data_IF_139501643831
#
_entry.id   IF_139501643831
#
_cell.length_a   1.000
_cell.length_b   1.000
_cell.length_c   1.000
_cell.angle_alpha   90.00
_cell.angle_beta   90.00
_cell.angle_gamma   90.00
#
_symmetry.space_group_name_H-M   'P 1'
#
loop_
_entity.id
_entity.type
_entity.pdbx_description
1 polymer ?
#
# COMPACT_ATOMS: atom_id res chain seq x y z
N UNK A 1 -12.46 -6.08 -12.46
CA UNK A 1 -13.48 -7.03 -12.00
C UNK A 1 -12.12 -8.12 -11.94
N UNK A 2 -11.60 -7.87 -11.00
CA UNK A 2 -9.80 -9.29 -10.72
C UNK A 2 -10.52 -9.25 -9.34
N UNK A 3 -10.74 -10.73 -9.19
CA UNK A 3 -11.18 -11.63 -7.33
C UNK A 3 -9.71 -11.59 -6.86
N UNK A 4 -9.85 -11.51 -5.77
CA UNK A 4 -8.64 -11.46 -4.79
C UNK A 4 -8.39 -13.06 -5.20
N UNK A 5 -9.03 -13.97 -5.59
CA UNK A 5 -8.87 -16.00 -5.58
C UNK A 5 -7.75 -15.64 -7.02
N UNK A 6 -7.37 -14.45 -7.77
CA UNK A 6 -7.18 -14.38 -9.23
C UNK A 6 -5.37 -14.19 -8.58
N UNK A 7 -5.66 -13.11 -7.64
CA UNK A 7 -4.33 -13.02 -7.03
C UNK A 7 -3.85 -14.32 -6.39
N UNK A 8 -4.54 -14.69 -5.78
CA UNK A 8 -3.74 -16.10 -4.78
C UNK A 8 -3.35 -16.65 -6.03
N UNK A 9 -4.03 -17.47 -7.01
CA UNK A 9 -3.46 -18.16 -8.32
C UNK A 9 -2.24 -18.13 -9.01
N UNK A 10 -2.13 -16.55 -9.02
CA UNK A 10 -1.14 -15.91 -9.72
C UNK A 10 -0.18 -16.04 -8.72
N UNK A 11 -0.24 -15.94 -7.75
CA UNK A 11 0.65 -16.12 -6.14
C UNK A 11 1.35 -17.28 -6.55
N UNK A 12 0.48 -18.69 -6.53
CA UNK A 12 0.55 -20.10 -6.48
C UNK A 12 0.92 -20.22 -7.88
N UNK A 13 1.06 -19.95 -9.04
CA UNK A 13 1.58 -20.39 -9.95
C UNK A 13 2.75 -19.84 -10.70
N UNK A 14 3.24 -18.39 -9.66
CA UNK A 14 4.71 -17.51 -9.73
C UNK A 14 5.74 -18.61 -8.92
N UNK A 15 4.99 -18.90 -7.60
CA UNK A 15 5.88 -20.00 -6.35
C UNK A 15 6.36 -21.06 -7.45
N UNK A 16 5.43 -21.90 -7.82
CA UNK A 16 5.68 -22.78 -8.64
C UNK A 16 6.59 -22.76 -9.74
N UNK A 17 6.36 -22.15 -10.60
CA UNK A 17 7.64 -21.55 -11.78
C UNK A 17 8.53 -21.49 -11.11
N UNK A 18 8.84 -20.48 -9.67
CA UNK A 18 10.36 -20.47 -9.51
C UNK A 18 10.69 -21.70 -8.63
N UNK A 19 9.96 -22.89 -8.46
CA UNK A 19 11.18 -23.63 -8.10
C UNK A 19 11.75 -24.62 -9.37
N UNK A 20 11.46 -24.11 -10.48
CA UNK A 20 12.03 -25.14 -11.80
C UNK A 20 12.91 -24.46 -12.44
N UNK A 21 13.63 -23.22 -11.73
CA UNK A 21 14.63 -22.68 -12.04
C UNK A 21 16.00 -22.60 -11.72
N UNK A 22 16.95 -23.61 -12.53
CA UNK A 22 18.10 -23.55 -12.20
C UNK A 22 19.14 -22.52 -11.49
N UNK A 23 19.75 -22.02 -10.18
CA UNK A 23 20.30 -21.14 -9.69
C UNK A 23 21.96 -21.71 -9.74
N UNK A 24 22.05 -22.83 -10.53
CA UNK A 24 23.19 -23.19 -10.45
C UNK A 24 23.94 -22.05 -11.57
N UNK A 25 23.67 -21.75 -12.53
CA UNK A 25 23.87 -20.91 -13.67
C UNK A 25 23.77 -19.69 -13.32
N UNK A 26 25.52 -19.30 -13.47
CA UNK A 26 25.51 -17.98 -13.26
C UNK A 26 25.05 -17.10 -14.09
N UNK A 27 24.90 -17.00 -14.81
CA UNK A 27 24.54 -16.18 -16.15
C UNK A 27 22.98 -16.08 -16.08
N UNK A 28 22.17 -17.28 -15.77
CA UNK A 28 20.75 -16.72 -15.40
C UNK A 28 20.59 -16.06 -14.18
N UNK A 29 21.14 -16.13 -13.27
CA UNK A 29 20.91 -15.10 -11.85
C UNK A 29 21.41 -13.87 -12.26
N UNK A 30 22.25 -13.75 -13.22
CA UNK A 30 22.93 -12.27 -13.68
C UNK A 30 21.75 -11.61 -14.15
N UNK A 31 21.19 -12.43 -15.39
CA UNK A 31 19.75 -11.89 -16.01
C UNK A 31 18.32 -11.37 -15.03
N UNK A 32 18.66 -12.23 -14.37
CA UNK A 32 17.51 -12.27 -12.91
C UNK A 32 17.37 -10.86 -12.21
N UNK A 33 18.43 -10.71 -11.68
CA UNK A 33 18.89 -9.47 -11.23
C UNK A 33 18.73 -8.32 -12.23
N UNK A 34 19.29 -8.12 -13.33
CA UNK A 34 18.95 -7.76 -14.42
C UNK A 34 17.43 -6.51 -14.67
N UNK A 35 16.39 -7.80 -14.60
CA UNK A 35 15.36 -8.05 -15.19
C UNK A 35 14.99 -7.15 -13.69
N UNK A 36 15.18 -7.46 -12.28
CA UNK A 36 14.23 -7.11 -11.37
C UNK A 36 14.98 -5.76 -11.65
N UNK A 37 15.85 -5.25 -11.95
CA UNK A 37 16.24 -3.63 -11.61
C UNK A 37 15.45 -3.19 -12.81
N UNK A 38 15.55 -3.26 -13.87
CA UNK A 38 14.93 -3.10 -14.75
C UNK A 38 13.32 -3.06 -14.64
N UNK A 39 12.89 -3.66 -14.02
CA UNK A 39 11.30 -3.47 -13.93
C UNK A 39 10.89 -2.68 -12.62
N UNK A 40 12.07 -2.46 -11.45
CA UNK A 40 12.04 -1.42 -10.55
C UNK A 40 11.66 0.00 -10.82
N UNK A 41 12.88 0.39 -11.81
CA UNK A 41 12.84 1.54 -12.53
C UNK A 41 11.74 2.03 -13.65
N UNK A 42 11.09 0.38 -14.10
CA UNK A 42 9.95 1.11 -14.92
C UNK A 42 8.80 1.10 -13.83
N UNK A 43 8.50 0.46 -12.88
CA UNK A 43 7.57 1.01 -11.97
C UNK A 43 7.84 2.27 -11.60
N UNK A 44 9.06 2.48 -10.58
CA UNK A 44 9.28 4.08 -10.26
C UNK A 44 8.81 5.55 -11.80
N UNK A 45 9.04 5.04 -12.93
CA UNK A 45 8.91 5.64 -14.11
C UNK A 45 7.59 5.71 -14.04
N UNK A 46 6.44 4.76 -13.76
CA UNK A 46 5.20 4.60 -14.49
C UNK A 46 4.47 5.44 -12.73
N UNK A 47 4.58 5.41 -11.89
CA UNK A 47 4.70 6.28 -10.36
C UNK A 47 4.85 7.75 -10.35
N UNK A 48 6.39 8.16 -11.39
CA UNK A 48 6.16 9.68 -11.59
C UNK A 48 5.68 10.42 -12.44
N UNK A 49 4.94 9.21 -13.52
CA UNK A 49 4.18 9.59 -14.40
C UNK A 49 2.98 10.05 -14.23
N UNK A 50 2.24 8.94 -12.74
CA UNK A 50 1.30 9.63 -12.06
C UNK A 50 0.86 10.51 -11.10
N UNK A 51 2.33 10.97 -10.43
CA UNK A 51 2.60 12.05 -9.68
C UNK A 51 2.35 13.31 -10.65
N UNK A 52 2.94 13.23 -11.81
CA UNK A 52 2.85 14.40 -12.80
C UNK A 52 1.25 14.46 -13.77
N UNK A 53 0.93 13.26 -13.54
CA UNK A 53 -0.57 13.96 -13.97
C UNK A 53 -1.71 13.90 -12.92
N UNK A 54 -1.25 13.56 -11.78
CA UNK A 54 -2.39 13.90 -10.67
C UNK A 54 -1.60 15.53 -10.16
N UNK A 55 -0.37 16.26 -10.35
CA UNK A 55 -0.62 17.49 -9.97
C UNK A 55 -1.22 18.51 -11.41
N UNK A 56 -1.10 17.75 -12.58
CA UNK A 56 -1.49 18.47 -13.79
C UNK A 56 -3.02 18.76 -13.76
N UNK A 57 -3.79 17.52 -12.92
CA UNK A 57 -4.92 17.20 -12.92
C UNK A 57 -5.35 18.36 -12.18
N UNK A 58 -4.93 18.60 -10.76
CA UNK A 58 -5.03 19.43 -9.78
C UNK A 58 -6.74 19.17 -8.78
N UNK A 59 -7.32 18.06 -9.33
CA UNK A 59 -8.41 17.32 -8.47
C UNK A 59 -8.43 18.58 -6.77
N UNK A 60 -9.07 19.03 -6.40
CA UNK A 60 -9.33 19.59 -4.82
C UNK A 60 -10.84 19.31 -4.68
N UNK A 61 -11.62 18.14 -4.97
CA UNK A 61 -12.44 18.07 -4.18
C UNK A 61 -12.86 17.41 -2.86
N UNK A 62 -13.01 17.80 -2.28
CA UNK A 62 -13.10 17.05 -0.87
C UNK A 62 -13.87 15.78 -0.53
N UNK A 63 -13.09 15.20 0.17
CA UNK A 63 -14.24 14.08 0.50
C UNK A 63 -13.62 13.52 1.64
N UNK A 64 -14.29 12.82 2.59
CA UNK A 64 -14.41 12.41 3.95
C UNK A 64 -14.28 10.74 4.15
N UNK A 65 -13.39 10.05 4.70
CA UNK A 65 -13.11 8.90 4.99
C UNK A 65 -12.37 8.61 6.73
N UNK A 66 -12.79 7.35 7.10
CA UNK A 66 -12.17 6.83 8.35
C UNK A 66 -11.04 6.19 7.80
N UNK A 67 -9.97 6.61 8.33
CA UNK A 67 -8.71 6.19 7.72
C UNK A 67 -8.12 5.13 9.42
N UNK A 68 -7.71 3.94 9.31
CA UNK A 68 -7.69 2.65 10.35
C UNK A 68 -5.73 3.03 10.41
N UNK A 69 -5.07 4.08 11.39
CA UNK A 69 -4.07 3.70 11.60
C UNK A 69 -3.26 2.91 12.05
N UNK A 70 -2.74 2.06 11.86
CA UNK A 70 -2.31 0.67 12.53
C UNK A 70 -0.85 0.75 12.19
N UNK A 71 -0.07 1.89 13.65
CA UNK A 71 1.24 1.62 13.68
C UNK A 71 1.87 0.39 14.06
N UNK A 72 2.74 -0.69 13.70
CA UNK A 72 3.68 -1.11 14.18
C UNK A 72 2.69 -2.13 15.22
N UNK A 73 2.09 -3.33 15.18
CA UNK A 73 1.51 -3.56 15.92
C UNK A 73 0.80 -3.59 17.16
N UNK A 74 0.48 -2.43 17.36
CA UNK A 74 0.20 -1.86 18.53
C UNK A 74 -1.73 -1.75 17.76
N UNK A 75 -2.82 -1.97 19.06
CA UNK A 75 -3.83 -2.07 18.79
C UNK A 75 -4.33 -0.73 17.98
N UNK A 76 -5.20 -0.80 16.92
CA UNK A 76 -6.00 0.04 15.41
C UNK A 76 -6.55 1.32 16.93
N UNK A 77 -5.49 2.02 17.45
CA UNK A 77 -5.82 3.24 18.88
C UNK A 77 -6.12 4.20 18.30
N UNK A 78 -6.40 4.37 17.17
CA UNK A 78 -7.07 5.62 16.19
C UNK A 78 -7.89 5.48 15.39
N UNK A 79 -9.35 5.12 15.52
CA UNK A 79 -9.56 5.51 13.81
C UNK A 79 -9.84 6.84 13.68
N UNK A 80 -9.01 7.14 12.70
CA UNK A 80 -9.29 8.97 12.29
C UNK A 80 -10.14 9.71 11.46
N UNK A 81 -10.83 10.24 11.53
CA UNK A 81 -11.76 10.59 9.90
C UNK A 81 -11.21 11.79 9.38
N UNK A 82 -10.38 11.66 8.43
CA UNK A 82 -9.40 12.32 7.64
C UNK A 82 -10.69 13.15 6.38
N UNK A 83 -10.26 14.28 6.57
CA UNK A 83 -10.70 15.07 5.70
C UNK A 83 -9.44 15.57 4.88
N UNK A 84 -9.48 14.95 3.65
CA UNK A 84 -8.28 15.43 2.72
C UNK A 84 -9.56 16.03 1.52
N UNK A 85 -8.66 16.30 0.18
CA UNK A 85 -8.78 16.66 -1.03
C UNK A 85 -8.02 15.54 -1.84
N UNK A 86 -9.00 15.23 -3.28
CA UNK A 86 -8.90 14.33 -4.05
C UNK A 86 -7.15 13.82 -4.58
N UNK A 87 -7.08 15.50 -5.01
CA UNK A 87 -5.28 15.40 -5.23
C UNK A 87 -4.20 15.02 -4.16
N UNK A 88 -4.46 15.54 -2.90
CA UNK A 88 -3.55 15.57 -1.51
C UNK A 88 -3.56 13.87 -1.31
N UNK A 89 -4.77 13.39 -1.05
CA UNK A 89 -5.25 11.82 -1.15
C UNK A 89 -4.06 10.84 -2.05
N UNK A 90 -4.14 11.39 -3.55
CA UNK A 90 -3.60 10.81 -4.27
C UNK A 90 -2.20 10.65 -4.26
N UNK A 91 -1.93 11.74 -4.30
CA UNK A 91 -0.04 12.26 -3.86
C UNK A 91 0.52 11.67 -2.92
N UNK A 92 -0.65 11.12 -1.58
CA UNK A 92 -0.46 10.40 -0.53
C UNK A 92 0.27 9.54 -0.96
N UNK A 93 -0.51 8.44 -1.16
CA UNK A 93 -0.86 7.08 -1.92
C UNK A 93 0.26 6.69 -3.05
N UNK A 94 0.76 7.42 -3.30
CA UNK A 94 1.85 7.65 -4.64
C UNK A 94 3.15 7.67 -4.10
N UNK A 95 3.40 8.53 -2.96
CA UNK A 95 4.55 8.39 -2.38
C UNK A 95 4.55 7.22 -1.51
N UNK A 96 3.54 6.78 -0.51
CA UNK A 96 3.96 5.52 -0.16
C UNK A 96 4.20 4.46 -1.05
N UNK A 97 3.47 4.45 -2.12
CA UNK A 97 4.32 3.25 -3.26
C UNK A 97 5.88 3.46 -3.80
N UNK A 98 5.83 4.82 -3.94
CA UNK A 98 7.39 5.12 -4.59
C UNK A 98 8.13 4.83 -3.18
N UNK A 99 7.86 4.89 -1.65
CA UNK A 99 8.83 4.57 -0.67
C UNK A 99 8.87 3.11 -0.80
N UNK A 100 7.57 2.16 -0.20
CA UNK A 100 7.30 1.04 -0.80
C UNK A 100 8.56 0.08 -1.79
N UNK A 101 8.37 0.38 -3.10
CA UNK A 101 9.67 0.21 -3.52
C UNK A 101 10.75 0.25 -3.47
N UNK A 102 11.22 1.92 -3.27
CA UNK A 102 12.60 1.76 -2.71
C UNK A 102 13.14 0.81 -1.48
N UNK A 103 12.32 0.48 -0.57
CA UNK A 103 12.44 -0.12 0.86
C UNK A 103 12.63 -1.49 0.23
N UNK A 104 11.52 -1.47 -0.76
CA UNK A 104 11.34 -3.50 -1.60
C UNK A 104 13.01 -4.02 -2.15
N UNK A 105 13.04 -2.83 -2.74
CA UNK A 105 14.52 -3.21 -3.56
C UNK A 105 15.61 -2.65 -2.40
N UNK A 106 16.00 -1.99 -1.26
CA UNK A 106 16.91 -2.16 -0.56
C UNK A 106 16.64 -3.58 0.45
N UNK A 107 15.25 -3.99 0.96
CA UNK A 107 15.48 -5.65 1.51
C UNK A 107 15.73 -6.10 0.71
N UNK A 108 15.44 -6.40 -0.72
CA UNK A 108 16.05 -7.45 -1.72
C UNK A 108 17.06 -6.93 -1.76
N UNK A 109 18.44 -6.28 -1.64
CA UNK A 109 19.71 -6.38 -2.09
C UNK A 109 20.38 -6.71 -0.76
N UNK A 110 19.55 -6.51 0.70
CA UNK A 110 19.74 -7.24 1.87
C UNK A 110 19.98 -9.02 1.49
N UNK A 111 18.44 -8.92 1.51
CA UNK A 111 18.08 -10.96 1.40
C UNK A 111 18.68 -11.46 -0.21
N UNK A 112 19.15 -10.96 -1.01
CA UNK A 112 19.71 -11.15 -2.10
C UNK A 112 21.02 -10.92 -2.04
N UNK A 113 21.65 -10.11 -1.82
CA UNK A 113 22.97 -10.08 -1.55
C UNK A 113 24.09 -10.10 -0.23
N UNK A 114 23.42 -10.05 0.57
CA UNK A 114 24.06 -11.01 2.42
C UNK A 114 23.38 -12.54 2.26
N UNK A 115 22.22 -12.73 1.84
CA UNK A 115 22.34 -14.05 2.59
C UNK A 115 21.91 -15.27 1.57
N UNK A 116 21.95 -14.56 -0.15
CA UNK A 116 21.91 -15.60 -1.21
C UNK A 116 20.77 -16.37 -1.80
N UNK A 117 19.64 -15.54 -0.89
CA UNK A 117 18.16 -15.92 -0.80
C UNK A 117 18.02 -15.58 -2.89
N UNK A 118 17.93 -16.49 -3.37
CA UNK A 118 17.77 -16.33 -5.10
C UNK A 118 15.92 -16.74 -5.19
N UNK A 119 15.17 -17.50 -4.57
CA UNK A 119 14.27 -17.63 -4.72
C UNK A 119 12.70 -16.51 -4.44
N UNK A 120 13.27 -15.79 -3.43
CA UNK A 120 12.27 -14.41 -3.31
C UNK A 120 12.69 -13.51 -5.05
N UNK A 121 13.84 -13.06 -5.56
CA UNK A 121 14.23 -12.74 -6.52
C UNK A 121 13.37 -12.79 -7.59
N UNK A 122 12.99 -14.02 -7.68
CA UNK A 122 12.25 -14.65 -9.02
C UNK A 122 10.91 -14.36 -8.50
N UNK A 123 10.29 -14.17 -7.46
CA UNK A 123 8.66 -14.05 -7.12
C UNK A 123 8.57 -12.69 -7.43
N UNK A 124 9.52 -11.62 -6.96
CA UNK A 124 9.68 -10.07 -7.32
C UNK A 124 9.80 -9.94 -8.58
N UNK A 125 10.49 -10.10 -9.45
CA UNK A 125 10.32 -10.22 -10.90
C UNK A 125 9.16 -10.53 -11.70
N UNK A 126 8.34 -12.06 -10.99
CA UNK A 126 7.14 -12.37 -11.81
C UNK A 126 5.73 -11.26 -11.29
N UNK A 127 5.78 -11.41 -10.35
CA UNK A 127 4.76 -10.17 -9.60
C UNK A 127 4.79 -9.13 -10.06
N UNK A 128 5.70 -8.54 -9.85
CA UNK A 128 6.05 -7.14 -10.12
C UNK A 128 5.55 -6.66 -11.66
N UNK A 129 5.74 -7.59 -12.65
CA UNK A 129 5.38 -7.54 -14.26
C UNK A 129 3.67 -7.61 -13.97
N UNK A 130 2.91 -7.93 -13.23
CA UNK A 130 1.11 -7.90 -13.09
C UNK A 130 0.69 -6.93 -12.39
N UNK A 131 1.05 -6.41 -11.76
CA UNK A 131 1.06 -5.34 -10.37
C UNK A 131 0.57 -4.13 -11.17
N UNK A 132 1.11 -3.23 -12.04
CA UNK A 132 0.89 -1.90 -12.48
C UNK A 132 -1.00 -2.31 -13.12
N UNK A 133 -1.01 -3.39 -13.68
CA UNK A 133 -2.29 -3.74 -14.43
C UNK A 133 -3.42 -3.76 -13.12
N UNK A 134 -3.14 -3.92 -12.41
CA UNK A 134 -4.02 -4.17 -10.74
C UNK A 134 -3.81 -2.71 -9.53
N UNK A 135 -3.19 -1.79 -9.75
CA UNK A 135 -3.40 -0.87 -8.96
C UNK A 135 -4.15 0.13 -9.55
N UNK A 136 -4.75 0.82 -8.22
CA UNK A 136 -5.84 1.66 -8.31
C UNK A 136 -5.36 3.24 -8.87
N UNK A 137 -4.01 4.07 -8.57
CA UNK A 137 -3.80 4.87 -9.18
C UNK A 137 -3.10 4.69 -10.45
N UNK A 138 -2.78 3.44 -11.09
CA UNK A 138 -2.61 3.49 -12.58
C UNK A 138 -3.50 3.61 -13.35
N UNK A 139 -4.57 2.77 -12.56
CA UNK A 139 -6.21 2.66 -13.30
C UNK A 139 -6.90 4.08 -13.54
N UNK A 140 -6.19 5.00 -12.44
CA UNK A 140 -7.28 5.88 -12.76
C UNK A 140 -6.28 7.35 -13.37
N UNK A 141 -5.20 7.22 -13.53
CA UNK A 141 -4.44 8.29 -13.54
C UNK A 141 -3.70 7.88 -15.42
N UNK A 142 -3.71 6.85 -15.13
CA UNK A 142 -2.73 6.37 -16.39
C UNK A 142 -3.69 5.61 -17.50
N UNK A 143 -4.73 4.87 -17.03
CA UNK A 143 -5.81 4.62 -18.07
C UNK A 143 -6.84 5.08 -18.04
N UNK A 144 -6.98 6.22 -17.39
CA UNK A 144 -8.66 7.42 -17.49
C UNK A 144 -9.58 6.56 -16.63
N UNK A 145 -9.52 5.24 -16.00
CA UNK A 145 -10.66 4.87 -15.71
C UNK A 145 -11.62 5.47 -14.90
N UNK A 146 -12.86 5.58 -14.90
CA UNK A 146 -13.44 6.13 -13.83
C UNK A 146 -12.93 5.75 -12.20
N UNK A 147 -13.14 6.55 -11.36
CA UNK A 147 -12.73 6.11 -9.97
C UNK A 147 -14.02 5.97 -9.24
N UNK A 148 -14.57 4.49 -9.73
CA UNK A 148 -16.46 4.04 -9.38
C UNK A 148 -16.03 2.63 -8.80
N UNK A 149 -16.84 1.79 -7.85
CA UNK A 149 -16.44 0.83 -7.38
C UNK A 149 -15.30 0.15 -6.94
N UNK A 150 -14.17 -0.90 -7.94
CA UNK A 150 -13.00 -0.97 -7.41
C UNK A 150 -11.78 -0.38 -7.30
N UNK A 151 -11.98 1.11 -8.10
CA UNK A 151 -11.47 2.10 -8.42
C UNK A 151 -11.90 3.61 -7.75
N UNK A 152 -12.76 3.16 -6.40
CA UNK A 152 -13.03 4.41 -5.38
C UNK A 152 -11.83 4.42 -4.43
N UNK A 153 -12.13 5.94 -3.91
CA UNK A 153 -11.12 6.11 -3.57
C UNK A 153 -12.33 5.60 -2.07
N UNK A 154 -11.77 6.04 -0.71
CA UNK A 154 -10.44 5.60 -0.19
C UNK A 154 -10.19 4.20 -1.22
N UNK A 155 -8.39 4.11 -1.34
CA UNK A 155 -7.92 2.96 -1.79
C UNK A 155 -7.65 1.37 -0.84
N UNK A 156 -8.42 0.19 -0.81
CA UNK A 156 -7.96 -0.65 0.11
C UNK A 156 -7.09 -1.03 -0.99
N UNK A 157 -5.95 -1.37 0.00
CA UNK A 157 -5.22 -1.82 -0.22
C UNK A 157 -4.86 -3.75 -0.33
N UNK A 158 -4.84 -4.25 -0.89
CA UNK A 158 -5.08 -5.85 -1.02
C UNK A 158 -3.63 -6.20 0.04
N UNK A 159 -4.38 -7.35 0.71
CA UNK A 159 -3.75 -7.85 2.11
C UNK A 159 -2.66 -8.89 0.72
N UNK A 160 -2.19 -8.15 -0.03
CA UNK A 160 -1.24 -9.29 -0.22
C UNK A 160 -0.58 -10.56 0.22
N UNK A 161 -0.09 -11.43 -0.36
CA UNK A 161 -0.03 -12.89 -0.07
C UNK A 161 1.79 -12.66 1.02
N UNK A 162 2.37 -11.58 0.59
CA UNK A 162 3.40 -11.30 1.01
C UNK A 162 2.92 -9.77 2.30
N UNK A 163 1.89 -9.82 2.92
CA UNK A 163 1.96 -8.53 3.94
C UNK A 163 2.77 -7.43 4.22
N UNK A 164 4.14 -7.54 4.03
CA UNK A 164 5.13 -6.61 3.63
C UNK A 164 4.71 -5.03 3.89
N UNK A 165 3.63 -5.53 2.96
CA UNK A 165 3.18 -3.59 2.43
C UNK A 165 2.37 -3.15 3.76
N UNK A 166 1.78 -3.85 4.59
CA UNK A 166 1.54 -3.53 5.92
C UNK A 166 2.43 -3.40 7.09
N UNK A 167 3.10 -4.33 7.08
CA UNK A 167 4.38 -4.26 8.08
C UNK A 167 4.89 -3.37 7.99
N UNK A 168 5.57 -2.87 6.92
CA UNK A 168 7.00 -1.76 6.72
C UNK A 168 6.56 -0.32 6.51
N UNK A 169 5.35 -0.26 5.94
CA UNK A 169 4.64 1.29 5.88
C UNK A 169 3.78 1.92 7.23
N UNK A 170 3.99 0.68 8.34
CA UNK A 170 2.86 0.96 9.63
C UNK A 170 1.55 1.46 9.27
N UNK A 171 0.82 0.64 8.33
CA UNK A 171 -0.85 1.27 7.67
C UNK A 171 -1.18 0.35 7.26
N UNK A 172 -1.45 -0.64 7.58
CA UNK A 172 -3.03 -1.23 6.96
C UNK A 172 -4.26 -0.75 7.27
N UNK A 173 -3.91 0.61 6.21
CA UNK A 173 -4.85 1.31 6.05
C UNK A 173 -6.36 0.32 5.56
N UNK A 174 -7.10 0.45 6.47
CA UNK A 174 -8.16 -0.12 5.96
C UNK A 174 -9.17 1.09 6.15
N UNK A 175 -9.27 1.60 5.56
CA UNK A 175 -10.11 2.89 4.75
C UNK A 175 -11.47 2.56 4.47
N UNK A 176 -12.19 2.99 5.03
CA UNK A 176 -13.49 2.37 5.47
C UNK A 176 -14.75 3.55 5.31
N UNK A 177 -15.84 3.45 3.98
CA UNK A 177 -16.27 4.77 4.01
C UNK A 177 -18.05 4.57 4.78
N UNK A 178 -18.00 3.42 5.26
CA UNK A 178 -19.20 2.99 5.92
C UNK A 178 -19.95 4.00 6.54
N UNK A 179 -20.94 4.80 6.19
CA UNK A 179 -21.54 5.71 6.80
C UNK A 179 -21.56 5.20 8.57
N UNK A 180 -22.02 4.06 8.68
CA UNK A 180 -22.45 3.50 9.63
C UNK A 180 -20.90 3.44 10.99
N UNK A 181 -19.80 3.27 10.20
CA UNK A 181 -18.86 3.01 10.98
C UNK A 181 -18.23 4.33 11.33
N UNK A 182 -18.20 5.24 10.16
CA UNK A 182 -18.24 6.52 10.25
C UNK A 182 -18.73 7.18 11.80
N UNK A 183 -19.76 7.23 12.23
CA UNK A 183 -20.86 7.73 12.88
C UNK A 183 -20.16 7.15 14.43
N UNK A 184 -20.19 5.61 14.30
CA UNK A 184 -19.55 5.04 15.62
C UNK A 184 -18.16 5.44 16.04
N UNK A 185 -16.86 5.68 15.07
CA UNK A 185 -16.14 6.45 15.10
C UNK A 185 -15.85 7.52 15.91
N UNK A 186 -16.95 8.47 15.72
CA UNK A 186 -17.22 9.77 15.91
C UNK A 186 -17.95 9.58 17.32
N UNK A 187 -18.93 9.12 18.01
CA UNK A 187 -19.22 8.22 19.02
C UNK A 187 -18.06 7.95 20.28
N UNK A 188 -16.91 6.99 19.74
CA UNK A 188 -16.03 7.09 20.67
C UNK A 188 -14.73 7.79 20.54
N UNK A 189 -15.00 9.07 19.69
CA UNK A 189 -13.69 9.98 20.55
C UNK A 189 -14.46 10.16 20.72
N UNK A 190 -16.18 11.14 20.42
CA UNK A 190 -16.17 12.06 22.12
C UNK A 190 -15.91 11.59 23.16
N UNK A 191 -16.19 9.90 23.40
CA UNK A 191 -16.24 9.35 24.45
C UNK A 191 -14.67 9.47 24.97
N UNK A 192 -13.63 9.34 24.45
CA UNK A 192 -12.34 9.29 24.24
C UNK A 192 -11.76 10.87 25.37
N UNK A 193 -12.48 11.89 24.12
CA UNK A 193 -12.56 13.18 24.38
C UNK A 193 -12.86 13.52 26.14
N UNK A 194 -14.47 13.44 26.92
CA UNK A 194 -14.66 12.98 27.84
C UNK A 194 -13.98 12.46 28.34
N UNK A 195 -13.53 11.11 28.39
CA UNK A 195 -12.77 10.88 29.80
C UNK A 195 -11.49 11.21 30.16
N UNK A 196 -10.83 11.89 28.82
CA UNK A 196 -9.73 13.05 28.89
C UNK A 196 -9.97 14.40 29.83
N UNK A 197 -11.14 14.70 29.80
CA UNK A 197 -11.67 15.88 30.41
C UNK A 197 -11.58 15.45 32.02
N UNK A 198 -11.98 14.58 32.02
CA UNK A 198 -12.85 13.95 33.16
C UNK A 198 -11.52 13.77 34.42
N UNK A 199 -10.88 13.06 33.29
CA UNK A 199 -9.23 12.74 34.05
C UNK A 199 -8.20 14.45 34.76
N UNK A 200 -8.37 15.02 33.45
CA UNK A 200 -7.96 16.02 34.12
C UNK A 200 -8.57 17.04 35.02
N UNK A 201 -9.98 17.09 35.25
CA UNK A 201 -10.73 17.67 36.53
C UNK A 201 -10.27 17.12 37.92
N UNK A 202 -10.19 15.95 37.70
CA UNK A 202 -9.84 15.27 39.02
C UNK A 202 -8.22 15.18 38.83
N UNK A 203 -7.45 15.85 38.70
CA UNK A 203 -6.51 16.09 38.88
C UNK A 203 -6.06 17.33 39.56
N UNK A 204 -6.96 18.81 38.83
CA UNK A 204 -7.03 20.10 39.61
C UNK A 204 -7.40 20.08 40.57
N UNK A 205 -8.33 19.04 41.16
CA UNK A 205 -8.75 19.14 42.46
C UNK A 205 -8.24 18.88 43.79
N UNK A 206 -7.05 17.68 43.26
CA UNK A 206 -5.86 17.06 44.06
C UNK A 206 -4.84 18.13 44.60
N UNK A 207 -4.89 19.31 44.13
CA UNK A 207 -3.86 20.24 44.04
C UNK A 207 -4.83 21.51 45.26
#
# INVERSE_FOLDING_TARGET
>A
MFPSELDHMVAVGVITASYSIDFGNPNLLYYIRLAYFIIQLVRLAALFLVFIRIKAKNDLTVFRFADVKSIWGKEPSAIEIVNTNIRGYDLEETFGQMFEIVLGVLGMGVLHGLMGFNIPLVIRVLLNLVEPAQTQLFAIHLFGLPATGHWERPFVSPRGWFGIRGVIVGGTARHTTDPNRIKELERFQRMRENRRLAGKQLEGKSS
#
